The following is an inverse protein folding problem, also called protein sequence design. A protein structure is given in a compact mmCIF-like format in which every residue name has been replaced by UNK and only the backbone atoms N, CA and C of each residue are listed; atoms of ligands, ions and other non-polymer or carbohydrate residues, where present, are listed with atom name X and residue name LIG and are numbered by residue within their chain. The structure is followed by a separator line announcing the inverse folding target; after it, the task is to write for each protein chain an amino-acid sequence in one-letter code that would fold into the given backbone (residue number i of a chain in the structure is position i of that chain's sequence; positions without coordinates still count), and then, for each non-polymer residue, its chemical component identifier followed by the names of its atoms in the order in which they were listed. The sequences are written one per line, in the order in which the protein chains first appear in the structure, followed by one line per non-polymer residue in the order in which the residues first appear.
data_IF_855707771425
#
_entry.id   IF_855707771425
#
_cell.length_a   1.000
_cell.length_b   1.000
_cell.length_c   1.000
_cell.angle_alpha   90.00
_cell.angle_beta   90.00
_cell.angle_gamma   90.00
#
_symmetry.space_group_name_H-M   'P 1'
#
loop_
_entity.id
_entity.type
_entity.pdbx_description
1 polymer ?
#
# COMPACT_ATOMS: atom_id res chain seq x y z
N UNK A 1 8.72 -3.70 3.52
CA UNK A 1 8.47 -4.65 4.93
C UNK A 1 7.21 -5.16 5.02
N UNK A 2 5.55 -4.66 4.29
CA UNK A 2 4.88 -6.24 4.07
C UNK A 2 5.37 -7.01 3.18
N UNK A 3 5.42 -6.83 1.92
CA UNK A 3 5.80 -7.88 0.45
C UNK A 3 7.06 -8.41 1.42
N UNK A 4 8.22 -8.28 2.18
CA UNK A 4 8.75 -9.26 2.68
C UNK A 4 8.19 -10.10 3.28
N UNK A 5 7.28 -10.04 4.27
CA UNK A 5 6.25 -10.63 4.79
C UNK A 5 5.57 -12.00 4.90
N UNK A 6 4.82 -11.01 3.48
CA UNK A 6 4.21 -11.92 2.35
C UNK A 6 4.85 -12.91 1.69
N UNK A 7 6.35 -12.38 1.39
CA UNK A 7 7.25 -13.99 0.50
C UNK A 7 7.71 -14.87 1.37
N UNK A 8 7.99 -14.53 2.89
CA UNK A 8 8.54 -15.49 3.41
C UNK A 8 7.09 -16.36 4.22
N UNK A 9 5.84 -15.95 3.85
CA UNK A 9 4.38 -16.54 4.24
C UNK A 9 4.49 -16.26 5.67
N UNK A 10 4.61 -14.78 6.45
CA UNK A 10 4.38 -14.42 7.60
C UNK A 10 2.76 -13.42 7.94
N UNK A 11 2.57 -13.45 5.85
CA UNK A 11 1.45 -12.75 6.39
C UNK A 11 1.14 -13.05 4.65
N UNK A 12 -0.75 -13.68 5.33
CA UNK A 12 -1.40 -14.22 4.10
C UNK A 12 -1.67 -12.83 2.90
N UNK A 13 -2.35 -13.10 1.83
CA UNK A 13 -2.37 -12.10 0.79
C UNK A 13 -3.85 -11.22 1.04
N UNK A 14 -4.32 -11.59 2.26
CA UNK A 14 -5.71 -10.43 2.65
C UNK A 14 -4.86 -9.48 3.91
N UNK A 15 -4.01 -10.37 4.88
CA UNK A 15 -3.28 -9.40 6.09
C UNK A 15 -2.33 -8.99 4.85
N UNK A 16 -1.82 -9.13 3.94
CA UNK A 16 -0.89 -7.74 2.76
C UNK A 16 -2.03 -6.90 2.62
N UNK A 17 -3.28 -7.35 2.08
CA UNK A 17 -3.64 -6.35 1.42
C UNK A 17 -4.71 -5.31 2.28
N UNK A 18 -4.80 -5.83 3.35
CA UNK A 18 -5.50 -4.96 4.71
C UNK A 18 -4.08 -3.93 5.41
N UNK A 19 -3.23 -4.14 4.99
CA UNK A 19 -1.75 -3.84 5.64
C UNK A 19 -1.57 -2.49 4.33
N UNK A 20 -1.98 -3.01 3.16
CA UNK A 20 -1.44 -1.44 2.27
C UNK A 20 -3.39 -0.84 2.33
N UNK A 21 -4.21 -1.08 2.53
CA UNK A 21 -5.27 0.03 2.22
C UNK A 21 -4.77 0.85 3.80
N UNK A 22 -4.39 -0.02 4.94
CA UNK A 22 -4.49 0.73 6.25
C UNK A 22 -3.33 2.02 5.93
N UNK A 23 -2.23 1.65 5.21
CA UNK A 23 -1.25 2.65 4.73
C UNK A 23 -1.50 3.74 3.86
N UNK A 24 -2.51 3.26 2.89
CA UNK A 24 -3.39 4.24 1.44
C UNK A 24 -4.12 5.13 2.78
N UNK A 25 -4.78 4.69 3.61
CA UNK A 25 -5.68 5.29 4.15
C UNK A 25 -5.32 6.67 4.98
N UNK A 26 -4.08 5.78 5.92
CA UNK A 26 -3.53 6.76 6.83
C UNK A 26 -2.30 7.87 5.67
N UNK A 27 -2.24 7.45 4.55
CA UNK A 27 -1.87 8.66 4.13
C UNK A 27 -2.77 9.46 3.23
N UNK A 28 -3.78 8.97 2.67
CA UNK A 28 -4.77 9.66 2.30
C UNK A 28 -5.09 11.27 3.38
N UNK A 29 -5.41 10.65 4.66
CA UNK A 29 -5.57 11.70 5.58
C UNK A 29 -4.53 12.16 5.70
N UNK A 30 -3.24 12.47 6.00
CA UNK A 30 -1.85 13.24 6.22
C UNK A 30 -2.25 14.04 4.67
N UNK A 31 -2.43 13.79 4.01
CA UNK A 31 -2.13 14.29 2.45
C UNK A 31 -3.21 15.34 1.71
N UNK A 32 -4.53 15.78 3.32
CA UNK A 32 -5.00 17.15 3.68
C UNK A 32 -3.96 17.95 4.28
N UNK A 33 -3.10 17.60 4.54
CA UNK A 33 -1.84 18.60 5.41
C UNK A 33 -0.55 18.97 4.93
N UNK A 34 0.02 18.17 4.20
CA UNK A 34 1.09 18.09 3.32
C UNK A 34 1.03 17.08 1.79
N UNK A 35 0.61 18.55 0.91
CA UNK A 35 0.40 18.32 -0.51
C UNK A 35 1.24 16.96 -1.06
N UNK A 36 2.39 17.02 -0.87
CA UNK A 36 3.59 15.92 -1.42
C UNK A 36 2.75 14.51 -1.22
N UNK A 37 2.05 13.83 -0.47
CA UNK A 37 1.51 12.77 -0.35
C UNK A 37 0.43 12.57 -1.27
N UNK A 38 -0.18 13.51 -1.96
CA UNK A 38 -1.43 13.45 -3.09
C UNK A 38 -0.30 12.58 -4.15
N UNK A 39 0.48 13.89 -4.37
CA UNK A 39 1.59 13.22 -5.34
C UNK A 39 1.74 12.00 -5.33
N UNK A 40 2.40 11.44 -4.08
CA UNK A 40 2.72 10.08 -3.49
C UNK A 40 1.65 9.00 -3.80
N UNK A 41 0.24 9.21 -3.79
CA UNK A 41 -0.60 8.52 -3.66
C UNK A 41 -0.95 8.59 -5.25
N UNK A 42 -1.36 9.36 -5.61
CA UNK A 42 -1.27 9.41 -7.68
C UNK A 42 -0.20 8.60 -8.28
N UNK A 43 0.98 8.87 -7.80
CA UNK A 43 1.52 7.74 -8.41
C UNK A 43 1.60 6.24 -7.98
N UNK A 44 1.00 5.91 -6.79
CA UNK A 44 1.45 5.04 -6.39
C UNK A 44 0.10 4.03 -6.80
N UNK A 45 0.89 2.49 -7.46
CA UNK A 45 0.11 2.01 -8.92
C UNK A 45 -1.65 1.30 -7.85
N UNK A 46 -2.59 1.56 -8.43
CA UNK A 46 -3.67 0.98 -7.67
C UNK A 46 -3.41 -0.71 -8.17
N UNK A 47 -2.63 -1.56 -8.39
CA UNK A 47 -2.44 -2.94 -8.49
C UNK A 47 -0.81 -3.07 -8.60
N UNK A 48 -0.32 -3.18 -7.47
CA UNK A 48 0.50 -4.37 -6.88
C UNK A 48 0.59 -5.55 -6.81
N UNK A 49 -0.76 -6.29 -7.62
CA UNK A 49 -1.72 -7.23 -7.76
C UNK A 49 -2.35 -8.01 -8.79
N UNK A 50 -1.39 -7.37 -9.91
CA UNK A 50 -1.52 -8.06 -11.37
C UNK A 50 -1.03 -7.76 -12.34
N UNK A 51 0.82 -7.71 -11.82
CA UNK A 51 2.07 -8.08 -12.75
C UNK A 51 2.65 -9.09 -12.29
N UNK A 52 2.61 -10.16 -12.15
CA UNK A 52 3.44 -11.36 -12.52
C UNK A 52 2.44 -12.16 -13.72
N UNK A 53 2.61 -12.02 -14.95
CA UNK A 53 1.92 -12.50 -15.79
C UNK A 53 2.98 -13.52 -16.50
#
# INVERSE_FOLDING_TARGET
YCRFQLMRGALSASEYADEIDLVRHTLGTLAAQESHWQEYLAAWPEQAAAREG
#
